data_IF_971930049087
#
_entry.id   IF_971930049087
#
_cell.length_a   1.000
_cell.length_b   1.000
_cell.length_c   1.000
_cell.angle_alpha   90.00
_cell.angle_beta   90.00
_cell.angle_gamma   90.00
#
_symmetry.space_group_name_H-M   'P 1'
#
loop_
_entity.id
_entity.type
_entity.pdbx_description
1 polymer ?
#
# COMPACT_ATOMS: atom_id res chain seq x y z
N UNK A 1 -17.46 10.16 -14.20
CA UNK A 1 -17.08 8.95 -13.31
C UNK A 1 -16.37 9.40 -12.64
N UNK A 2 -15.13 9.39 -12.97
CA UNK A 2 -13.78 9.99 -11.61
C UNK A 2 -13.85 11.23 -11.14
N UNK A 3 -14.41 12.26 -12.57
CA UNK A 3 -14.71 13.60 -11.96
C UNK A 3 -15.68 13.86 -10.92
N UNK A 4 -16.91 12.73 -11.04
CA UNK A 4 -17.65 13.02 -10.09
C UNK A 4 -17.49 12.19 -8.28
N UNK A 5 -16.76 11.79 -8.55
CA UNK A 5 -15.99 11.15 -7.55
C UNK A 5 -15.31 12.04 -6.85
N UNK A 6 -14.09 12.71 -8.01
CA UNK A 6 -13.09 14.01 -7.28
C UNK A 6 -14.17 14.92 -6.56
N UNK A 7 -15.63 15.15 -7.44
CA UNK A 7 -16.23 16.39 -6.77
C UNK A 7 -16.92 15.90 -5.66
N UNK A 8 -17.34 14.71 -5.33
CA UNK A 8 -18.03 14.13 -3.97
C UNK A 8 -17.10 14.19 -2.97
N UNK A 9 -15.56 13.95 -3.12
CA UNK A 9 -14.16 14.00 -2.06
C UNK A 9 -14.12 14.92 -1.59
N UNK A 10 -14.35 16.14 -2.30
CA UNK A 10 -13.73 17.48 -2.41
C UNK A 10 -14.18 17.84 -0.83
N UNK A 11 -15.51 17.78 0.22
CA UNK A 11 -16.13 18.33 1.34
C UNK A 11 -15.25 17.80 2.48
N UNK A 12 -15.25 16.45 2.32
CA UNK A 12 -14.91 15.06 2.94
C UNK A 12 -13.09 15.59 3.46
N UNK A 13 -12.62 15.58 1.86
CA UNK A 13 -10.79 15.86 2.22
C UNK A 13 -10.58 16.92 2.82
N UNK A 14 -11.51 17.99 2.47
CA UNK A 14 -11.42 19.65 2.92
C UNK A 14 -11.77 19.70 4.60
N UNK A 15 -12.40 19.07 4.91
CA UNK A 15 -12.71 18.91 6.28
C UNK A 15 -12.07 18.06 7.03
N UNK A 16 -10.91 16.99 6.38
CA UNK A 16 -9.96 16.04 6.98
C UNK A 16 -8.97 17.08 7.14
N UNK A 17 -8.54 18.02 6.23
CA UNK A 17 -7.32 18.63 6.22
C UNK A 17 -7.38 19.71 7.75
N UNK A 18 -9.09 20.04 7.79
CA UNK A 18 -9.02 21.25 8.34
C UNK A 18 -8.59 20.63 9.77
N UNK A 19 -9.16 18.99 9.93
CA UNK A 19 -9.46 18.21 11.48
C UNK A 19 -7.59 17.82 11.91
N UNK A 20 -6.52 17.92 10.59
CA UNK A 20 -5.21 17.41 10.84
C UNK A 20 -5.42 16.20 10.68
N UNK A 21 -6.60 15.56 9.79
CA UNK A 21 -6.09 14.14 9.23
C UNK A 21 -6.22 13.95 8.11
N UNK A 22 -5.93 12.46 7.18
CA UNK A 22 -5.76 12.33 5.85
C UNK A 22 -6.71 11.42 5.61
N UNK A 23 -7.53 11.23 4.90
CA UNK A 23 -8.49 10.22 4.06
C UNK A 23 -7.25 9.37 3.18
N UNK A 24 -7.71 8.21 2.93
CA UNK A 24 -6.52 7.95 2.01
C UNK A 24 -7.27 6.84 1.18
N UNK A 25 -7.45 6.72 -0.27
CA UNK A 25 -8.50 6.74 -0.90
C UNK A 25 -7.39 5.42 -1.54
N UNK A 26 -8.84 4.47 -1.09
CA UNK A 26 -7.65 2.94 -1.97
C UNK A 26 -8.40 2.52 -3.19
N UNK A 27 -7.63 2.48 -4.29
CA UNK A 27 -8.34 1.29 -5.72
C UNK A 27 -8.25 -0.39 -4.70
N UNK A 28 -9.19 -0.66 -5.36
CA UNK A 28 -9.93 -2.25 -5.26
C UNK A 28 -9.63 -2.86 -6.22
N UNK A 29 -9.30 -4.40 -6.12
CA UNK A 29 -9.19 -5.49 -7.83
C UNK A 29 -10.88 -5.26 -8.15
N UNK A 30 -10.71 -5.83 -9.36
CA UNK A 30 -11.81 -5.99 -10.56
C UNK A 30 -13.41 -6.75 -9.76
N UNK A 31 -12.72 -7.78 -8.79
CA UNK A 31 -14.05 -8.51 -8.24
C UNK A 31 -14.50 -7.97 -7.60
N UNK A 32 -13.89 -6.52 -6.88
CA UNK A 32 -14.52 -6.19 -5.62
C UNK A 32 -15.33 -4.80 -6.19
N UNK A 33 -14.49 -3.97 -6.92
CA UNK A 33 -15.71 -2.25 -7.69
C UNK A 33 -15.16 -2.87 -9.08
N UNK A 34 -15.92 -1.98 -9.36
CA UNK A 34 -15.73 -1.37 -11.10
C UNK A 34 -15.24 0.20 -11.44
N UNK A 35 -15.36 0.64 -10.02
CA UNK A 35 -14.70 2.34 -9.83
C UNK A 35 -13.80 2.84 -9.94
N UNK A 36 -12.67 2.45 -9.24
CA UNK A 36 -11.47 2.36 -9.46
C UNK A 36 -10.87 1.13 -8.78
N UNK A 37 -9.54 0.97 -9.41
CA UNK A 37 -8.86 -0.47 -9.41
C UNK A 37 -7.49 -0.36 -10.21
N UNK A 38 -6.72 0.88 -10.53
CA UNK A 38 -5.54 0.94 -10.04
C UNK A 38 -4.71 2.08 -9.67
N UNK A 39 -3.58 2.75 -9.00
CA UNK A 39 -2.87 3.84 -8.99
C UNK A 39 -2.70 5.11 -9.45
N UNK A 40 -3.17 5.10 -11.08
CA UNK A 40 -3.26 5.89 -11.98
C UNK A 40 -4.46 6.30 -11.96
N UNK A 41 -5.65 5.55 -11.75
CA UNK A 41 -7.03 6.53 -11.21
C UNK A 41 -6.73 7.29 -10.54
N UNK A 42 -6.46 6.29 -9.01
CA UNK A 42 -6.38 7.22 -7.76
C UNK A 42 -5.77 8.19 -7.76
N UNK A 43 -4.22 8.23 -8.33
CA UNK A 43 -3.56 9.76 -8.60
C UNK A 43 -4.50 10.99 -9.34
N UNK A 44 -5.13 10.19 -10.79
CA UNK A 44 -5.69 11.27 -11.06
C UNK A 44 -7.21 11.58 -10.47
N UNK A 45 -7.72 11.22 -9.22
CA UNK A 45 -9.23 11.52 -8.46
C UNK A 45 -8.40 12.42 -7.51
N UNK A 46 -6.80 12.04 -6.82
CA UNK A 46 -6.27 12.82 -5.90
C UNK A 46 -6.09 14.27 -6.77
N UNK A 47 -5.63 14.15 -7.85
CA UNK A 47 -5.27 15.56 -8.23
C UNK A 47 -6.44 16.38 -8.44
N UNK A 48 -7.76 16.00 -9.17
CA UNK A 48 -9.18 16.82 -9.37
C UNK A 48 -9.61 16.87 -8.05
N UNK A 49 -9.43 16.15 -7.15
CA UNK A 49 -9.68 16.61 -5.21
C UNK A 49 -9.13 18.17 -5.09
N UNK A 50 -7.55 17.89 -5.14
CA UNK A 50 -6.87 19.10 -4.91
C UNK A 50 -6.56 19.89 -3.39
N UNK A 51 -6.88 18.64 -2.62
CA UNK A 51 -6.56 18.67 -1.22
C UNK A 51 -5.64 17.54 -0.47
N UNK A 52 -5.13 18.34 0.41
CA UNK A 52 -3.95 17.61 1.15
C UNK A 52 -4.44 16.65 2.00
N UNK A 53 -6.01 16.64 2.21
CA UNK A 53 -6.74 16.42 3.42
C UNK A 53 -6.85 14.43 2.87
N UNK A 54 -6.42 14.20 1.55
CA UNK A 54 -6.67 12.94 1.11
C UNK A 54 -5.41 12.65 0.10
N UNK A 55 -4.99 11.17 0.45
CA UNK A 55 -4.11 10.61 -0.33
C UNK A 55 -4.16 9.34 -0.59
N UNK A 56 -3.46 8.33 -1.16
CA UNK A 56 -3.36 7.30 -1.69
C UNK A 56 -3.54 6.04 -0.77
N UNK A 57 -3.70 4.99 -0.21
CA UNK A 57 -4.16 3.80 0.19
C UNK A 57 -3.54 2.74 -1.22
N UNK A 58 -2.96 2.33 -0.90
CA UNK A 58 -2.17 1.11 -1.96
C UNK A 58 -2.19 -0.21 -1.36
N UNK A 59 -2.83 -1.30 -1.59
CA UNK A 59 -2.56 -2.50 -1.08
C UNK A 59 -2.23 -3.08 -2.15
N UNK A 60 -1.14 -4.19 -1.58
CA UNK A 60 -0.33 -5.56 -2.50
C UNK A 60 -1.01 -6.08 -3.23
N UNK A 61 -2.33 -7.17 -2.26
CA UNK A 61 -3.06 -8.11 -3.15
C UNK A 61 -4.23 -7.33 -4.50
N UNK A 62 -4.29 -6.31 -3.94
CA UNK A 62 -5.38 -5.39 -5.00
C UNK A 62 -4.34 -5.41 -5.97
N UNK A 63 -2.81 -4.71 -5.78
CA UNK A 63 -2.19 -3.96 -6.60
C UNK A 63 -1.43 -5.67 -7.64
N UNK A 64 -1.40 -6.85 -7.14
CA UNK A 64 -0.83 -7.97 -7.72
C UNK A 64 -1.77 -8.08 -8.77
N UNK A 65 -3.14 -8.36 -8.29
CA UNK A 65 -4.39 -8.76 -9.47
C UNK A 65 -4.79 -7.19 -10.50
N UNK A 66 -4.29 -5.93 -9.92
CA UNK A 66 -4.74 -5.01 -11.78
C UNK A 66 -3.28 -4.17 -12.06
N UNK A 67 -2.00 -4.04 -11.04
CA UNK A 67 -0.94 -3.65 -11.50
C UNK A 67 -0.07 -4.37 -12.56
N UNK A 68 0.60 -4.28 -13.29
CA UNK A 68 1.43 -4.84 -13.99
C UNK A 68 2.97 -4.47 -13.94
N UNK A 69 3.09 -3.49 -12.91
CA UNK A 69 4.48 -3.22 -12.13
C UNK A 69 3.86 -2.85 -10.73
N UNK A 70 4.30 -3.36 -9.79
CA UNK A 70 4.09 -2.88 -8.28
C UNK A 70 4.79 -1.43 -7.89
N UNK A 71 6.05 -1.76 -8.42
CA UNK A 71 7.07 -0.61 -8.13
C UNK A 71 6.54 0.85 -8.90
N UNK A 72 6.71 0.30 -9.78
CA UNK A 72 5.69 1.50 -11.11
C UNK A 72 4.81 1.86 -10.31
N UNK A 73 3.56 1.51 -9.52
CA UNK A 73 2.47 1.66 -9.11
C UNK A 73 2.97 2.73 -7.87
N UNK A 74 3.76 2.30 -7.32
CA UNK A 74 4.22 3.37 -5.85
C UNK A 74 4.80 4.33 -6.29
N UNK A 75 5.49 4.30 -7.45
CA UNK A 75 6.72 5.68 -7.97
C UNK A 75 5.60 6.72 -8.06
N UNK A 76 4.01 6.11 -9.41
CA UNK A 76 3.16 7.26 -9.65
C UNK A 76 2.91 7.65 -8.67
N UNK A 77 1.87 6.93 -7.26
CA UNK A 77 1.62 7.63 -6.43
C UNK A 77 2.34 8.80 -5.69
N UNK A 78 3.46 8.37 -5.36
CA UNK A 78 4.60 9.74 -5.15
C UNK A 78 4.15 9.69 -4.07
N UNK A 79 4.26 10.84 -3.26
CA UNK A 79 4.10 11.79 -2.23
C UNK A 79 2.87 11.36 -2.07
N UNK A 80 1.68 11.47 -2.65
CA UNK A 80 0.09 11.41 -2.07
C UNK A 80 -0.15 9.98 -1.82
N UNK A 81 1.06 8.62 -1.41
CA UNK A 81 1.11 7.80 -1.09
C UNK A 81 1.07 7.92 0.30
N UNK A 82 -0.39 7.67 0.85
CA UNK A 82 -0.82 7.94 2.39
C UNK A 82 -0.39 6.71 3.44
N UNK A 83 -0.96 5.27 3.03
CA UNK A 83 -0.98 4.23 3.54
C UNK A 83 -0.72 3.06 2.27
N UNK A 84 -0.33 1.88 3.06
CA UNK A 84 0.38 0.49 2.36
C UNK A 84 -0.01 -0.48 2.95
N UNK A 85 -1.02 -1.23 2.66
CA UNK A 85 -1.22 -2.44 3.13
C UNK A 85 -0.10 -3.60 2.25
N UNK A 86 0.43 -4.54 3.54
CA UNK A 86 1.37 -5.23 3.14
C UNK A 86 0.79 -6.60 3.23
N UNK A 87 0.52 -7.41 1.97
CA UNK A 87 -0.29 -8.79 2.26
C UNK A 87 0.59 -9.35 0.97
N UNK A 88 0.49 -10.88 1.16
CA UNK A 88 0.67 -11.77 0.09
C UNK A 88 -0.23 -11.67 -1.01
N UNK A 89 -0.12 -12.19 -2.15
CA UNK A 89 -1.02 -12.44 -2.85
C UNK A 89 -2.20 -13.22 -3.04
N UNK A 90 -1.88 -13.89 -1.81
CA UNK A 90 -3.22 -14.83 -1.36
C UNK A 90 -4.26 -14.20 0.02
N UNK A 91 -4.02 -13.16 0.25
CA UNK A 91 -4.35 -12.07 1.37
C UNK A 91 -3.35 -13.04 2.40
N UNK A 92 -2.18 -13.74 2.89
CA UNK A 92 -1.76 -14.27 3.30
C UNK A 92 -0.31 -13.27 4.14
N UNK A 93 0.57 -13.62 4.98
CA UNK A 93 1.61 -12.91 5.82
C UNK A 93 2.48 -12.55 4.53
N UNK A 94 3.34 -11.38 4.51
CA UNK A 94 3.67 -10.66 3.29
C UNK A 94 4.79 -11.81 3.38
N UNK A 95 5.86 -11.48 2.10
CA UNK A 95 7.34 -12.49 2.45
C UNK A 95 6.84 -14.06 2.03
N UNK A 96 6.37 -14.83 2.25
CA UNK A 96 5.77 -15.91 1.74
C UNK A 96 4.88 -16.80 0.50
N UNK A 97 5.15 -15.51 -0.77
CA UNK A 97 4.70 -15.15 -2.01
C UNK A 97 5.83 -15.39 -3.00
N UNK A 98 4.90 -14.45 -3.98
CA UNK A 98 5.87 -14.03 -5.68
C UNK A 98 5.78 -12.46 -5.62
N UNK A 99 5.41 -11.66 -4.88
CA UNK A 99 6.11 -10.65 -4.84
C UNK A 99 7.45 -10.17 -4.70
N UNK A 100 7.95 -9.38 -5.58
CA UNK A 100 9.25 -8.63 -5.73
C UNK A 100 9.23 -7.88 -4.48
N UNK A 101 9.31 -7.69 -3.20
CA UNK A 101 9.20 -7.34 -2.28
C UNK A 101 10.53 -6.23 -1.97
N UNK A 102 11.82 -6.56 -2.70
CA UNK A 102 12.99 -6.07 -2.45
C UNK A 102 12.63 -4.81 -3.51
N UNK A 103 12.00 -4.91 -4.39
CA UNK A 103 11.78 -4.15 -5.90
C UNK A 103 10.54 -3.42 -5.18
N UNK A 104 9.90 -3.50 -4.61
CA UNK A 104 8.55 -2.53 -3.79
C UNK A 104 9.57 -1.78 -2.54
N UNK A 105 10.09 -2.14 -2.30
CA UNK A 105 10.70 -1.48 -0.93
C UNK A 105 11.47 -0.57 -1.55
N UNK A 106 12.47 -0.66 -2.45
CA UNK A 106 13.17 0.32 -3.50
C UNK A 106 12.12 1.53 -3.92
N UNK A 107 11.22 1.10 -4.41
CA UNK A 107 10.10 2.29 -4.95
C UNK A 107 9.68 3.16 -3.57
N UNK A 108 9.18 2.78 -2.49
CA UNK A 108 9.26 3.04 -1.54
C UNK A 108 9.77 4.31 -0.90
N UNK A 109 11.35 3.94 -0.93
CA UNK A 109 12.63 4.46 -0.34
C UNK A 109 12.38 5.73 -1.67
N UNK A 110 12.30 5.56 -2.97
CA UNK A 110 12.69 6.42 -3.57
C UNK A 110 11.67 7.45 -3.82
N UNK A 111 10.65 7.09 -3.74
CA UNK A 111 9.36 8.38 -3.39
C UNK A 111 9.37 8.81 -1.91
N UNK A 112 10.49 8.35 -0.82
CA UNK A 112 10.73 8.68 0.19
C UNK A 112 9.47 9.06 1.30
N UNK A 113 8.65 7.40 1.33
CA UNK A 113 7.31 7.38 2.08
C UNK A 113 7.98 6.62 3.02
N UNK A 114 7.48 7.38 4.46
CA UNK A 114 7.79 7.03 6.27
C UNK A 114 6.26 6.91 6.44
N UNK A 115 4.94 6.04 5.54
CA UNK A 115 4.26 6.39 6.49
C UNK A 115 3.84 4.78 6.87
N UNK A 116 2.96 4.27 7.36
CA UNK A 116 2.53 2.94 7.60
C UNK A 116 2.39 1.81 6.99
N UNK A 117 2.96 0.91 7.34
CA UNK A 117 3.12 -0.22 6.40
C UNK A 117 2.20 -1.13 7.29
N UNK A 118 1.30 -1.78 6.82
CA UNK A 118 0.21 -2.43 7.46
C UNK A 118 0.00 -3.77 7.14
N UNK A 119 -0.27 -5.09 8.09
CA UNK A 119 -0.71 -6.13 7.38
C UNK A 119 -2.13 -6.50 7.37
N UNK A 120 -2.91 -6.56 6.11
CA UNK A 120 -3.99 -6.70 5.85
C UNK A 120 -4.36 -8.37 5.56
N UNK A 121 -4.63 -9.13 6.50
CA UNK A 121 -4.95 -10.60 6.17
C UNK A 121 -6.48 -10.75 6.85
N UNK A 122 -6.61 -11.88 6.21
CA UNK A 122 -8.07 -12.46 7.06
C UNK A 122 -7.73 -13.80 7.07
N UNK A 123 -8.92 -14.19 7.71
CA UNK A 123 -8.69 -15.82 8.42
C UNK A 123 -10.14 -16.11 7.87
N UNK A 124 -10.42 -17.68 8.11
CA UNK A 124 -11.81 -18.19 8.22
C UNK A 124 -12.55 -18.22 9.07
N UNK A 125 -12.38 -18.03 10.50
CA UNK A 125 -12.95 -18.02 11.72
C UNK A 125 -13.91 -17.34 11.58
N UNK A 126 -13.71 -15.66 10.67
CA UNK A 126 -14.56 -15.09 10.73
C UNK A 126 -15.36 -15.40 9.27
N UNK A 127 -16.95 -16.43 9.31
CA UNK A 127 -17.23 -16.45 8.21
C UNK A 127 -17.76 -15.26 6.98
N UNK A 128 -18.24 -13.97 7.88
CA UNK A 128 -18.85 -13.09 7.05
C UNK A 128 -17.63 -12.45 6.13
N UNK A 129 -16.26 -12.18 7.20
CA UNK A 129 -14.99 -11.58 6.70
C UNK A 129 -14.46 -12.65 5.54
N UNK A 130 -14.39 -13.65 5.68
CA UNK A 130 -13.90 -15.06 4.91
C UNK A 130 -15.11 -15.29 3.80
N UNK A 131 -16.12 -15.29 3.47
CA UNK A 131 -17.10 -15.22 2.68
C UNK A 131 -16.67 -13.41 1.90
N UNK A 132 -16.58 -12.44 2.55
CA UNK A 132 -16.17 -11.11 1.86
C UNK A 132 -15.18 -10.98 0.98
N UNK A 133 -14.05 -11.93 1.67
CA UNK A 133 -12.55 -11.67 1.05
C UNK A 133 -12.00 -12.90 0.77
N UNK A 134 -13.35 -13.96 0.00
CA UNK A 134 -13.21 -15.22 -0.78
C UNK A 134 -11.89 -16.02 0.23
N UNK A 135 -11.64 -15.98 1.19
CA UNK A 135 -10.66 -16.98 2.01
C UNK A 135 -11.26 -18.42 2.50
N UNK A 136 -11.12 -19.26 1.72
CA UNK A 136 -12.05 -20.33 1.63
C UNK A 136 -10.56 -21.65 2.32
N UNK A 137 -9.85 -21.77 2.76
CA UNK A 137 -8.69 -22.19 2.96
C UNK A 137 -7.61 -21.22 4.58
N UNK A 138 -7.35 -22.10 5.21
CA UNK A 138 -6.56 -21.34 6.34
C UNK A 138 -5.15 -21.03 5.41
N UNK A 139 -5.18 -19.50 5.99
CA UNK A 139 -3.68 -18.79 5.15
C UNK A 139 -2.11 -19.42 6.49
N UNK A 140 -2.50 -19.35 7.38
CA UNK A 140 -1.73 -19.84 8.25
C UNK A 140 -1.80 -20.97 9.45
N UNK A 141 -1.06 -21.49 10.24
CA UNK A 141 -1.41 -22.09 11.13
C UNK A 141 -2.94 -21.54 12.52
N UNK A 142 -1.89 -20.45 12.48
CA UNK A 142 -3.27 -19.15 13.57
C UNK A 142 -3.10 -17.82 12.62
N UNK A 143 -3.81 -16.82 13.29
CA UNK A 143 -3.86 -15.67 13.07
C UNK A 143 -2.28 -14.80 13.37
N UNK A 144 -2.21 -15.21 14.80
CA UNK A 144 -0.95 -14.87 15.48
C UNK A 144 0.25 -15.31 14.77
N UNK A 145 0.38 -15.94 13.92
CA UNK A 145 1.34 -16.67 12.88
C UNK A 145 1.33 -15.21 11.34
N UNK A 146 0.45 -15.38 11.21
CA UNK A 146 0.25 -14.50 10.23
C UNK A 146 0.86 -12.83 10.64
N UNK A 147 0.81 -12.47 11.89
CA UNK A 147 0.86 -11.57 12.20
C UNK A 147 2.43 -11.02 12.60
N UNK A 148 3.12 -12.33 13.17
CA UNK A 148 3.97 -12.43 14.07
C UNK A 148 5.49 -12.56 12.80
N UNK A 149 5.44 -13.34 11.62
CA UNK A 149 6.00 -13.49 10.43
C UNK A 149 6.03 -12.45 9.29
N UNK A 150 4.85 -11.92 9.20
CA UNK A 150 4.59 -10.86 8.49
C UNK A 150 5.44 -9.61 9.04
N UNK A 151 5.20 -9.26 10.50
CA UNK A 151 5.72 -8.54 10.57
C UNK A 151 7.34 -8.81 11.04
N UNK A 152 7.80 -9.81 11.05
CA UNK A 152 9.44 -10.01 11.23
C UNK A 152 9.64 -9.91 9.77
N UNK A 153 9.43 -10.16 8.51
CA UNK A 153 9.60 -10.06 7.81
C UNK A 153 9.61 -8.64 7.08
N UNK A 154 8.37 -7.59 7.19
CA UNK A 154 8.89 -6.26 6.44
C UNK A 154 9.55 -5.52 7.88
N UNK A 155 9.77 -6.15 9.00
CA UNK A 155 11.37 -5.26 9.46
C UNK A 155 12.48 -5.49 8.53
N UNK A 156 12.71 -7.11 8.50
CA UNK A 156 13.87 -7.51 8.08
C UNK A 156 14.03 -6.29 6.66
N UNK A 157 12.69 -6.51 5.59
CA UNK A 157 12.67 -5.69 4.48
C UNK A 157 13.09 -4.25 4.47
N UNK A 158 12.43 -3.51 5.42
CA UNK A 158 12.54 -1.96 5.31
C UNK A 158 14.03 -1.81 6.27
N UNK A 159 14.49 -2.68 7.06
CA UNK A 159 15.93 -2.02 7.59
C UNK A 159 16.68 -2.36 6.60
N UNK A 160 16.68 -3.71 6.03
CA UNK A 160 18.07 -3.96 4.41
C UNK A 160 18.34 -2.69 4.16
N UNK A 161 17.65 -1.81 3.64
CA UNK A 161 17.85 -0.04 2.94
C UNK A 161 18.70 0.80 3.78
N UNK A 162 18.76 0.69 5.09
CA UNK A 162 18.69 1.79 5.63
C UNK A 162 20.49 1.63 5.56
N UNK A 163 21.17 0.86 5.31
CA UNK A 163 22.75 0.62 5.20
C UNK A 163 23.35 0.96 4.19
N UNK A 164 23.22 1.73 2.91
CA UNK A 164 23.54 1.98 2.15
C UNK A 164 24.10 3.63 1.89
N UNK A 165 24.53 4.18 2.87
CA UNK A 165 24.90 5.26 2.49
C UNK A 165 25.94 5.51 2.12
N UNK A 166 26.78 6.10 0.73
CA UNK A 166 28.04 5.95 0.36
C UNK A 166 28.95 6.91 1.47
N UNK A 167 30.49 6.11 2.03
CA UNK A 167 30.75 6.61 2.76
C UNK A 167 31.41 8.01 1.75
N UNK A 168 31.75 8.91 2.59
CA UNK A 168 31.97 10.36 1.75
C UNK A 168 33.38 10.11 1.60
N UNK A 169 33.93 10.97 0.40
CA UNK A 169 35.15 10.25 -0.73
C UNK A 169 36.29 10.95 0.45
N UNK A 170 37.24 10.10 0.34
CA UNK A 170 38.00 10.37 1.91
C UNK A 170 39.19 11.56 0.65
N UNK A 171 39.17 12.88 1.31
CA UNK A 171 39.91 14.00 0.80
C UNK A 171 41.80 13.21 0.86
N UNK A 172 42.22 12.86 -0.34
CA UNK A 172 43.54 12.43 -0.52
C UNK A 172 44.04 13.59 -0.08
N UNK A 173 45.18 13.92 1.08
CA UNK A 173 46.00 14.91 1.09
C UNK A 173 47.26 14.62 0.31
N UNK A 174 47.43 15.62 -0.93
CA UNK A 174 48.52 15.82 -1.47
C UNK A 174 49.73 16.40 -0.91
#
# INVERSE_FOLDING_TARGET
>A
MLEELAGNLRGPAGYAAECGVRLALEPLNRFETSLLTTAAQAVEVIDLVGSPGLGILLDTFHMNIEERDLPAAVRAAGGRLAHLHACANDRGAPGADHLDWPALAGALREVGYEGPVVIESFTPENEAIATAAAVWRPLARTQDVIATDGLAFLRGLLASGASSTPDPPTKGTA
#
